data_IF_353228992897
#
_entry.id   IF_353228992897
#
_cell.length_a   1.000
_cell.length_b   1.000
_cell.length_c   1.000
_cell.angle_alpha   90.00
_cell.angle_beta   90.00
_cell.angle_gamma   90.00
#
_symmetry.space_group_name_H-M   'P 1'
#
loop_
_entity.id
_entity.type
_entity.pdbx_description
1 polymer ?
#
# COMPACT_ATOMS: atom_id res chain seq x y z
N UNK A 1 -7.62 -9.76 13.14
CA UNK A 1 -6.72 -11.08 12.66
C UNK A 1 -5.28 -10.00 11.79
N UNK A 2 -4.32 -9.23 12.61
CA UNK A 2 -3.56 -8.65 12.00
C UNK A 2 -2.22 -9.51 12.42
N UNK A 3 -2.23 -10.72 12.58
CA UNK A 3 -0.98 -11.63 12.85
C UNK A 3 -0.50 -12.41 11.52
N UNK A 4 -0.95 -11.50 10.58
CA UNK A 4 -1.17 -12.16 9.34
C UNK A 4 0.43 -11.51 8.32
N UNK A 5 0.89 -11.06 8.44
CA UNK A 5 1.58 -10.23 7.78
C UNK A 5 3.18 -10.51 7.97
N UNK A 6 3.59 -10.18 9.34
CA UNK A 6 5.14 -10.73 9.71
C UNK A 6 5.64 -11.88 9.33
N UNK A 7 4.40 -12.85 9.61
CA UNK A 7 4.84 -14.53 9.56
C UNK A 7 4.44 -14.97 8.05
N UNK A 8 4.31 -13.87 7.56
CA UNK A 8 4.26 -14.44 6.02
C UNK A 8 5.32 -14.01 5.35
N UNK A 9 5.84 -12.73 5.60
CA UNK A 9 7.10 -12.28 5.33
C UNK A 9 8.27 -13.05 6.06
N UNK A 10 8.12 -13.47 7.10
CA UNK A 10 9.30 -14.62 8.14
C UNK A 10 9.19 -15.96 7.32
N UNK A 11 8.02 -16.46 6.64
CA UNK A 11 7.59 -17.85 5.44
C UNK A 11 8.57 -17.55 4.45
N UNK A 12 8.21 -16.43 3.64
CA UNK A 12 9.00 -15.80 2.49
C UNK A 12 10.49 -16.26 2.58
N UNK A 13 11.13 -15.91 3.72
CA UNK A 13 12.44 -15.67 4.12
C UNK A 13 13.02 -16.99 4.96
N UNK A 14 12.33 -17.28 5.56
CA UNK A 14 12.70 -18.76 5.77
C UNK A 14 13.49 -19.62 5.16
N UNK A 15 12.49 -19.77 4.01
CA UNK A 15 13.16 -20.99 3.08
C UNK A 15 14.63 -20.58 2.24
N UNK A 16 14.94 -19.71 2.45
CA UNK A 16 16.08 -18.80 1.65
C UNK A 16 17.53 -18.95 2.70
N UNK A 17 18.70 -19.28 2.10
CA UNK A 17 20.29 -19.57 2.21
C UNK A 17 20.53 -18.63 3.33
N UNK A 18 20.21 -18.32 4.89
CA UNK A 18 20.46 -17.08 5.43
C UNK A 18 19.99 -17.15 7.47
N UNK A 19 18.81 -17.95 7.08
CA UNK A 19 18.62 -18.37 8.57
C UNK A 19 17.62 -17.29 8.61
N UNK A 20 16.14 -17.69 9.28
CA UNK A 20 14.60 -16.64 9.41
C UNK A 20 14.72 -15.52 10.22
N UNK A 21 15.84 -15.33 10.87
CA UNK A 21 16.37 -14.70 12.22
C UNK A 21 16.57 -12.77 11.71
N UNK A 22 17.50 -13.00 10.50
CA UNK A 22 17.89 -11.61 9.86
C UNK A 22 17.40 -11.29 8.87
N UNK A 23 16.21 -11.55 8.46
CA UNK A 23 15.06 -11.31 7.24
C UNK A 23 13.87 -10.55 8.19
N UNK A 24 13.60 -11.43 9.23
CA UNK A 24 12.49 -10.28 9.81
C UNK A 24 13.22 -8.72 10.43
N UNK A 25 14.53 -8.97 11.10
CA UNK A 25 15.44 -7.94 11.20
C UNK A 25 15.28 -6.39 9.89
N UNK A 26 15.70 -7.66 8.47
CA UNK A 26 16.16 -6.47 7.55
C UNK A 26 14.40 -6.54 6.93
N UNK A 27 13.24 -6.60 7.22
CA UNK A 27 12.23 -6.34 7.07
C UNK A 27 11.93 -4.89 7.97
N UNK A 28 12.02 -5.36 9.05
CA UNK A 28 12.12 -4.21 9.95
C UNK A 28 12.63 -3.08 9.99
N UNK A 29 14.19 -3.18 9.49
CA UNK A 29 14.86 -2.21 9.26
C UNK A 29 14.34 -1.50 7.58
N UNK A 30 13.95 -2.09 6.92
CA UNK A 30 13.52 -1.35 5.66
C UNK A 30 12.30 -0.82 6.13
N UNK A 31 11.31 -1.09 6.65
CA UNK A 31 9.92 -0.41 6.92
C UNK A 31 10.43 0.51 7.84
N UNK A 32 11.08 0.65 9.18
CA UNK A 32 10.86 1.88 10.02
C UNK A 32 12.51 2.28 9.70
N UNK A 33 13.09 1.91 9.15
CA UNK A 33 14.41 3.19 9.08
C UNK A 33 14.69 3.50 7.44
N UNK A 34 14.57 2.58 6.42
CA UNK A 34 14.17 3.15 4.84
C UNK A 34 13.22 3.91 4.12
N UNK A 35 12.54 3.46 5.01
CA UNK A 35 11.05 4.21 4.41
C UNK A 35 10.50 3.16 3.62
N UNK A 36 11.17 1.85 3.72
CA UNK A 36 10.41 0.72 2.35
C UNK A 36 11.56 0.63 1.29
N UNK A 37 12.89 1.17 1.39
CA UNK A 37 13.83 1.30 0.26
C UNK A 37 14.61 -0.10 0.65
N UNK A 38 14.81 -0.52 -0.45
CA UNK A 38 16.11 -1.81 -0.50
C UNK A 38 17.47 -0.79 -0.60
N UNK A 39 18.47 -1.04 0.41
CA UNK A 39 20.08 -0.38 -0.01
C UNK A 39 20.96 -1.61 -0.53
N UNK A 40 20.97 -1.46 -2.02
CA UNK A 40 21.98 -2.48 -2.33
C UNK A 40 23.76 -2.40 -2.24
N UNK A 41 24.24 -2.92 -2.41
CA UNK A 41 23.91 -4.41 -1.86
C UNK A 41 23.85 -5.34 -1.08
N UNK A 42 23.38 -4.28 0.32
CA UNK A 42 23.18 -4.70 1.25
C UNK A 42 22.22 -5.86 1.85
N UNK A 43 20.91 -5.30 0.77
CA UNK A 43 19.18 -6.17 0.67
C UNK A 43 19.03 -7.07 -0.22
N UNK A 44 19.96 -7.35 -0.58
CA UNK A 44 20.34 -8.07 -2.81
C UNK A 44 19.35 -9.55 -2.34
N UNK A 45 19.64 -10.29 -1.06
CA UNK A 45 18.83 -11.30 -0.57
C UNK A 45 17.91 -11.30 -0.36
N UNK A 46 17.16 -10.30 0.31
CA UNK A 46 16.11 -9.79 0.34
C UNK A 46 14.58 -8.88 -0.56
N UNK A 47 15.73 -8.72 -1.33
CA UNK A 47 15.33 -8.19 -2.98
C UNK A 47 14.74 -8.92 -3.78
N UNK A 48 15.92 -10.12 -3.56
CA UNK A 48 15.44 -10.98 -4.46
C UNK A 48 14.81 -12.05 -4.18
N UNK A 49 14.43 -12.39 -3.06
CA UNK A 49 13.29 -13.20 -2.56
C UNK A 49 11.90 -12.09 -2.95
N UNK A 50 11.75 -11.03 -2.74
CA UNK A 50 10.71 -10.21 -2.75
C UNK A 50 10.29 -10.73 -4.42
N UNK A 51 11.31 -10.08 -5.71
CA UNK A 51 11.30 -10.53 -7.13
C UNK A 51 10.79 -11.92 -7.40
N UNK A 52 11.28 -13.05 -6.66
CA UNK A 52 11.01 -14.58 -6.71
C UNK A 52 9.65 -14.37 -6.07
N UNK A 53 9.22 -14.19 -5.32
CA UNK A 53 7.84 -14.45 -4.75
C UNK A 53 6.45 -13.67 -5.31
N UNK A 54 6.70 -12.19 -5.88
CA UNK A 54 6.19 -11.48 -6.85
C UNK A 54 5.88 -12.49 -7.86
N UNK A 55 6.92 -13.30 -8.54
CA UNK A 55 6.41 -13.93 -9.94
C UNK A 55 5.48 -15.43 -9.58
N UNK A 56 5.21 -15.61 -8.24
CA UNK A 56 4.50 -17.09 -8.10
C UNK A 56 3.46 -16.93 -7.41
N UNK A 57 2.41 -16.32 -7.67
CA UNK A 57 0.35 -15.87 -7.22
C UNK A 57 0.55 -17.01 -6.85
N UNK A 58 0.20 -18.33 -7.71
CA UNK A 58 -0.37 -19.34 -7.39
C UNK A 58 0.33 -20.35 -6.08
N UNK A 59 1.63 -20.28 -6.02
CA UNK A 59 2.21 -20.85 -5.20
C UNK A 59 2.29 -20.56 -3.27
N UNK A 60 2.33 -19.03 -3.25
CA UNK A 60 1.65 -18.64 -1.86
C UNK A 60 1.39 -17.13 -1.85
N UNK A 61 0.24 -16.99 -1.96
CA UNK A 61 -0.66 -15.75 -2.38
C UNK A 61 -0.46 -14.55 -1.86
N UNK A 62 -1.04 -14.88 -0.30
CA UNK A 62 -0.13 -14.11 0.40
C UNK A 62 1.14 -12.86 0.09
N UNK A 63 2.10 -14.08 0.12
CA UNK A 63 3.70 -13.80 -0.17
C UNK A 63 3.69 -12.81 -1.20
N UNK A 64 2.81 -13.27 -2.41
CA UNK A 64 3.01 -12.78 -3.74
C UNK A 64 2.66 -11.14 -3.76
N UNK A 65 1.46 -11.07 -2.84
CA UNK A 65 0.96 -9.61 -2.25
C UNK A 65 1.77 -9.01 -1.50
N UNK A 66 2.73 -9.35 -0.58
CA UNK A 66 3.08 -8.76 0.55
C UNK A 66 4.60 -8.35 -0.59
N UNK A 67 5.26 -8.71 -1.17
CA UNK A 67 6.40 -9.49 -2.53
C UNK A 67 5.47 -7.53 -2.98
N UNK A 68 4.64 -7.99 -3.88
CA UNK A 68 4.56 -7.03 -4.75
C UNK A 68 4.21 -5.48 -3.95
N UNK A 69 3.73 -5.44 -2.70
CA UNK A 69 3.34 -4.46 -2.04
C UNK A 69 5.38 -3.64 -1.63
N UNK A 70 5.98 -4.66 -1.18
CA UNK A 70 7.37 -3.80 -0.96
C UNK A 70 8.17 -3.45 -2.38
N UNK A 71 7.95 -3.97 -3.73
CA UNK A 71 8.81 -3.90 -4.34
C UNK A 71 8.11 -2.42 -5.60
N UNK A 72 6.84 -2.11 -5.12
CA UNK A 72 6.14 -1.45 -5.26
C UNK A 72 6.65 0.25 -4.39
N UNK A 73 6.47 -0.42 -3.20
CA UNK A 73 7.17 0.81 -2.06
C UNK A 73 8.42 1.29 -2.31
N UNK A 74 9.44 0.36 -2.63
CA UNK A 74 10.93 0.96 -3.10
C UNK A 74 10.74 1.38 -4.47
N UNK A 75 10.39 0.73 -5.64
CA UNK A 75 10.29 1.60 -6.43
C UNK A 75 9.64 3.53 -6.35
N UNK A 76 8.49 3.44 -5.77
CA UNK A 76 7.77 4.72 -5.49
C UNK A 76 8.58 6.07 -4.49
N UNK A 77 9.91 5.47 -4.04
CA UNK A 77 10.84 6.32 -2.67
C UNK A 77 11.95 6.56 -4.04
N UNK A 78 11.88 6.16 -5.22
CA UNK A 78 13.37 5.95 -5.95
C UNK A 78 14.42 5.69 -5.18
N UNK A 79 13.87 4.41 -4.98
CA UNK A 79 14.72 2.84 -4.35
C UNK A 79 15.74 2.54 -5.09
N UNK A 80 16.54 1.79 -5.13
CA UNK A 80 18.04 1.40 -6.12
C UNK A 80 17.39 0.28 -6.69
N UNK A 81 16.03 -0.82 -6.38
CA UNK A 81 15.98 -1.66 -6.53
C UNK A 81 15.12 -1.51 -8.25
N UNK A 82 16.18 -2.19 -9.21
CA UNK A 82 15.97 -2.68 -10.81
C UNK A 82 15.18 -3.68 -10.67
N UNK A 83 13.37 -3.14 -11.26
CA UNK A 83 12.14 -4.41 -11.21
C UNK A 83 11.61 -4.15 -12.42
N UNK A 84 10.90 -5.31 -12.69
CA UNK A 84 9.63 -5.71 -13.66
C UNK A 84 9.13 -5.36 -13.26
N UNK A 85 8.48 -4.33 -12.40
CA UNK A 85 7.12 -4.01 -12.27
C UNK A 85 5.88 -3.72 -13.23
N UNK A 86 6.16 -3.59 -14.31
CA UNK A 86 5.67 -3.25 -15.68
C UNK A 86 5.18 -4.89 -15.91
N UNK A 87 6.12 -5.97 -15.90
CA UNK A 87 5.75 -6.84 -16.67
C UNK A 87 4.50 -8.04 -15.38
N UNK A 88 4.90 -7.66 -13.79
CA UNK A 88 4.47 -8.13 -13.20
C UNK A 88 3.29 -7.55 -13.61
N UNK A 89 2.58 -6.42 -13.62
CA UNK A 89 1.22 -5.69 -13.52
C UNK A 89 0.48 -6.21 -15.16
N UNK A 90 1.04 -6.39 -16.56
CA UNK A 90 0.95 -7.38 -17.36
C UNK A 90 0.37 -8.68 -17.13
N UNK A 91 1.13 -9.14 -16.05
CA UNK A 91 1.10 -10.71 -16.25
C UNK A 91 -0.02 -10.87 -14.77
N UNK A 92 0.24 -10.36 -13.85
CA UNK A 92 -0.63 -10.79 -12.90
C UNK A 92 -1.36 -9.48 -12.05
N UNK A 93 -2.15 -8.66 -13.00
CA UNK A 93 -3.11 -7.75 -12.44
C UNK A 93 -4.58 -8.31 -12.32
N UNK A 94 -4.98 -9.11 -12.80
CA UNK A 94 -6.00 -10.18 -12.46
C UNK A 94 -5.91 -10.82 -10.88
N UNK A 95 -4.50 -11.06 -10.55
CA UNK A 95 -4.31 -11.38 -9.37
C UNK A 95 -4.16 -10.58 -8.43
N UNK A 96 -3.94 -9.88 -8.77
CA UNK A 96 -4.40 -8.08 -7.44
C UNK A 96 -5.56 -8.01 -7.28
N UNK A 97 -6.22 -8.08 -7.87
CA UNK A 97 -7.88 -7.78 -7.82
C UNK A 97 -8.65 -9.15 -7.24
N UNK A 98 -8.04 -10.01 -6.56
CA UNK A 98 -8.18 -11.67 -5.98
C UNK A 98 -8.12 -10.85 -4.10
N UNK A 99 -6.97 -9.67 -4.35
CA UNK A 99 -6.75 -9.68 -2.65
C UNK A 99 -7.74 -9.20 -1.94
N UNK A 100 -8.08 -9.22 -0.44
CA UNK A 100 -8.61 -8.69 0.03
C UNK A 100 -8.77 -7.22 0.05
N UNK A 101 -10.12 -6.45 0.03
CA UNK A 101 -10.08 -4.90 -0.36
C UNK A 101 -8.90 -4.38 0.17
N UNK A 102 -7.96 -4.21 1.40
CA UNK A 102 -7.48 -3.42 1.87
C UNK A 102 -6.20 -3.76 1.25
N UNK A 103 -5.92 -5.20 0.92
CA UNK A 103 -4.46 -5.20 0.14
C UNK A 103 -4.95 -4.69 -1.28
N UNK A 104 -5.63 -5.26 -2.04
CA UNK A 104 -5.71 -4.49 -3.52
C UNK A 104 -6.15 -3.38 -3.27
N UNK A 105 -6.72 -2.50 -2.66
CA UNK A 105 -6.40 -0.87 -2.65
C UNK A 105 -4.98 -0.53 -2.88
N UNK A 106 -4.14 -0.90 -1.51
CA UNK A 106 -2.60 -0.25 -1.38
C UNK A 106 -2.55 -0.55 -2.69
N UNK A 107 -2.15 -1.70 -3.43
CA UNK A 107 -1.65 -2.33 -4.79
C UNK A 107 -1.93 -1.49 -5.85
N UNK A 108 -3.60 -1.65 -6.07
CA UNK A 108 -4.05 -0.38 -7.06
C UNK A 108 -3.37 0.59 -7.04
N UNK A 109 -3.51 1.31 -6.18
CA UNK A 109 -3.57 2.90 -5.58
C UNK A 109 -1.69 2.80 -5.79
N UNK A 110 -0.98 1.79 -5.21
CA UNK A 110 0.68 2.03 -4.89
C UNK A 110 1.00 1.95 -7.52
N UNK A 111 0.26 1.13 -7.99
CA UNK A 111 0.56 1.16 -9.32
C UNK A 111 0.00 2.43 -10.27
N UNK A 112 -1.18 3.42 -9.74
CA UNK A 112 -1.91 4.36 -10.26
C UNK A 112 -0.54 5.32 -9.97
N UNK A 113 -0.46 5.33 -8.39
CA UNK A 113 1.05 6.91 -8.09
C UNK A 113 1.89 6.34 -9.14
N UNK A 114 2.55 5.12 -9.17
CA UNK A 114 3.70 4.86 -10.44
C UNK A 114 3.42 5.13 -11.54
N UNK A 115 2.58 4.93 -11.96
CA UNK A 115 1.91 5.65 -13.36
C UNK A 115 2.12 7.18 -13.75
N UNK A 116 1.14 8.12 -12.49
CA UNK A 116 1.38 8.77 -12.47
C UNK A 116 2.45 9.71 -12.47
N UNK A 117 3.09 9.49 -11.42
CA UNK A 117 4.53 9.83 -11.58
C UNK A 117 5.56 9.61 -12.14
N UNK A 118 5.28 8.66 -13.61
CA UNK A 118 6.01 7.89 -14.67
C UNK A 118 6.93 7.21 -14.30
N UNK A 119 7.13 6.47 -12.84
CA UNK A 119 8.02 5.52 -12.52
C UNK A 119 7.67 4.01 -13.04
N UNK A 120 6.15 4.21 -13.46
CA UNK A 120 5.65 2.86 -14.28
C UNK A 120 5.66 3.06 -15.39
N UNK A 121 5.28 2.12 -16.35
CA UNK A 121 4.53 2.29 -17.78
C UNK A 121 3.51 1.50 -17.96
N UNK A 122 2.84 0.95 -16.94
CA UNK A 122 1.29 0.26 -17.10
C UNK A 122 0.47 1.25 -17.85
N UNK A 123 0.16 0.11 -18.92
CA UNK A 123 -1.47 0.24 -19.69
C UNK A 123 -1.99 -1.23 -19.73
N UNK A 124 -3.76 -1.50 -19.35
CA UNK A 124 -4.06 -0.66 -18.64
C UNK A 124 -4.43 -0.01 -17.51
N UNK A 125 -4.42 1.33 -17.14
CA UNK A 125 -4.13 1.51 -15.89
C UNK A 125 -5.07 1.25 -14.99
N UNK A 126 -4.79 1.02 -13.76
CA UNK A 126 -5.82 0.37 -12.42
C UNK A 126 -7.09 0.69 -12.62
N UNK A 127 -8.20 0.17 -12.36
CA UNK A 127 -9.58 0.63 -12.51
C UNK A 127 -9.88 1.60 -10.86
N UNK A 128 -10.34 2.74 -10.99
CA UNK A 128 -10.41 3.66 -10.13
C UNK A 128 -11.24 2.80 -8.79
N UNK A 129 -12.11 1.86 -9.37
CA UNK A 129 -13.32 1.37 -8.23
C UNK A 129 -12.06 0.05 -7.93
N UNK A 130 -11.44 -0.50 -8.29
CA UNK A 130 -9.99 -1.55 -7.35
C UNK A 130 -9.49 -0.48 -6.43
N UNK A 131 -9.07 0.44 -6.90
CA UNK A 131 -8.10 1.46 -6.10
C UNK A 131 -9.52 1.61 -4.46
N UNK A 132 -10.17 1.69 -4.59
CA UNK A 132 -11.25 1.82 -3.21
C UNK A 132 -11.05 0.62 -2.38
N UNK A 133 -10.67 0.78 -0.78
CA UNK A 133 -11.65 0.02 0.12
C UNK A 133 -12.61 -0.73 0.10
N UNK A 134 -13.29 0.49 0.25
CA UNK A 134 -14.86 0.04 0.49
C UNK A 134 -15.61 1.54 -0.45
N UNK A 135 -16.80 0.86 -1.00
CA UNK A 135 -17.55 2.01 -2.61
C UNK A 135 -17.91 2.73 -1.39
N UNK A 136 -18.24 4.33 -1.86
CA UNK A 136 -18.73 5.44 -1.27
C UNK A 136 -20.11 5.41 -0.68
N UNK A 137 -20.99 4.53 -1.31
CA UNK A 137 -22.41 4.05 -0.31
C UNK A 137 -22.63 3.57 0.84
N UNK A 138 -21.07 3.10 1.33
CA UNK A 138 -21.06 1.90 2.50
C UNK A 138 -21.12 2.98 3.56
N UNK A 139 -19.86 4.22 2.97
CA UNK A 139 -19.22 5.08 4.21
C UNK A 139 -20.25 5.92 4.43
N UNK A 140 -21.41 6.36 3.17
CA UNK A 140 -22.47 7.30 3.61
C UNK A 140 -23.67 6.77 4.60
N UNK A 141 -23.71 5.54 4.61
CA UNK A 141 -24.25 4.81 5.82
C UNK A 141 -23.32 4.44 7.41
N UNK A 142 -22.12 5.14 7.32
CA UNK A 142 -21.13 5.10 8.27
C UNK A 142 -21.53 5.58 9.66
N UNK A 143 -21.16 5.98 10.53
CA UNK A 143 -20.97 6.23 11.65
C UNK A 143 -20.14 7.62 11.73
N UNK A 144 -19.71 7.86 10.82
CA UNK A 144 -18.80 8.65 10.81
C UNK A 144 -18.94 10.08 11.21
N UNK A 145 -17.82 10.95 10.91
CA UNK A 145 -18.43 12.01 11.60
C UNK A 145 -18.94 13.09 10.17
N UNK A 146 -20.00 13.58 10.73
CA UNK A 146 -20.90 14.27 8.94
C UNK A 146 -20.32 15.46 8.38
N UNK A 147 -19.10 16.18 9.15
CA UNK A 147 -18.14 16.47 8.68
C UNK A 147 -17.58 16.05 7.67
N UNK A 148 -17.26 15.15 8.09
CA UNK A 148 -15.88 14.13 6.66
C UNK A 148 -17.06 13.77 5.79
N UNK A 149 -18.24 13.05 6.45
CA UNK A 149 -19.03 12.63 5.09
C UNK A 149 -19.85 13.40 4.46
N UNK A 150 -19.57 15.05 4.61
CA UNK A 150 -19.23 16.12 3.67
C UNK A 150 -18.63 16.12 2.76
N UNK A 151 -17.44 16.14 3.13
CA UNK A 151 -16.32 15.99 2.05
C UNK A 151 -16.47 15.54 1.03
N UNK A 152 -16.91 14.01 1.43
CA UNK A 152 -17.22 12.50 0.64
C UNK A 152 -18.71 12.85 -0.63
N UNK A 153 -19.71 13.93 -0.13
CA UNK A 153 -21.12 14.25 -0.71
C UNK A 153 -20.51 15.20 -1.44
N UNK A 154 -19.73 16.36 -0.86
CA UNK A 154 -19.29 17.17 -2.41
C UNK A 154 -17.98 16.65 -3.07
N UNK A 155 -17.58 16.17 -2.96
CA UNK A 155 -16.20 14.76 -3.97
C UNK A 155 -14.97 15.97 -3.29
N UNK A 156 -14.86 16.81 -2.19
CA UNK A 156 -14.14 17.73 -1.80
C UNK A 156 -12.56 17.29 -2.62
N UNK A 157 -11.84 18.73 -2.74
CA UNK A 157 -10.96 19.16 -3.68
C UNK A 157 -9.74 18.19 -2.07
N UNK A 158 -8.71 17.32 -3.17
CA UNK A 158 -7.77 16.69 -2.33
C UNK A 158 -6.89 17.40 -1.39
N UNK A 159 -6.42 18.90 -1.29
CA UNK A 159 -5.94 19.72 -0.55
C UNK A 159 -6.67 19.52 0.49
N UNK A 160 -8.04 19.42 0.28
CA UNK A 160 -8.95 19.56 1.94
C UNK A 160 -9.09 18.90 2.46
N UNK A 161 -8.82 17.56 1.98
CA UNK A 161 -8.89 16.24 2.07
C UNK A 161 -7.47 15.62 3.36
N UNK A 162 -6.51 16.50 2.60
CA UNK A 162 -5.11 16.73 3.13
C UNK A 162 -5.00 17.63 4.60
N UNK A 163 -5.86 18.74 4.24
CA UNK A 163 -6.02 19.79 5.71
C UNK A 163 -6.26 19.19 6.55
N UNK A 164 -7.18 18.34 6.45
CA UNK A 164 -8.90 17.70 7.45
C UNK A 164 -7.52 16.35 7.96
N UNK A 165 -7.04 15.14 7.17
CA UNK A 165 -6.04 14.92 7.99
C UNK A 165 -4.98 15.26 8.59
N UNK A 166 -4.30 16.32 8.06
CA UNK A 166 -3.56 16.72 9.04
C UNK A 166 -3.70 17.34 10.78
N UNK A 167 -5.17 17.73 10.45
CA UNK A 167 -5.64 18.31 12.07
C UNK A 167 -6.21 17.39 12.00
N UNK A 168 -6.57 15.77 12.29
CA UNK A 168 -7.07 14.39 12.78
C UNK A 168 -6.04 13.42 13.10
N UNK A 169 -4.67 13.99 12.57
CA UNK A 169 -3.93 12.73 13.02
C UNK A 169 -3.15 13.31 13.93
N UNK A 170 -3.42 14.41 14.89
CA UNK A 170 -3.57 14.76 16.24
C UNK A 170 -4.39 13.63 17.54
N UNK A 171 -5.61 13.24 16.29
CA UNK A 171 -6.56 12.80 17.35
C UNK A 171 -6.60 11.41 17.28
N UNK A 172 -6.85 10.69 18.24
CA UNK A 172 -8.05 8.97 17.96
C UNK A 172 -9.14 9.21 17.15
N UNK A 173 -8.75 9.86 15.93
CA UNK A 173 -10.04 8.89 15.32
C UNK A 173 -11.03 7.93 15.47
N UNK A 174 -12.32 7.55 15.11
CA UNK A 174 -13.09 6.46 15.32
C UNK A 174 -13.08 5.37 13.94
N UNK A 175 -13.04 4.56 14.02
CA UNK A 175 -12.61 3.43 12.89
C UNK A 175 -13.53 3.82 11.45
N UNK A 176 -14.43 4.55 12.10
CA UNK A 176 -15.77 4.80 10.96
C UNK A 176 -15.21 6.24 9.88
N UNK A 177 -14.53 7.28 10.90
CA UNK A 177 -13.82 8.36 10.33
C UNK A 177 -12.61 7.82 9.36
N UNK A 178 -11.90 6.79 9.87
CA UNK A 178 -10.75 6.40 9.41
C UNK A 178 -11.20 5.85 8.27
N UNK A 179 -11.98 5.32 8.00
CA UNK A 179 -12.66 4.39 7.04
C UNK A 179 -13.32 6.18 5.72
N UNK A 180 -13.62 6.84 6.35
CA UNK A 180 -14.10 7.72 5.31
C UNK A 180 -12.91 8.86 4.56
N UNK A 181 -11.69 9.14 5.69
CA UNK A 181 -10.79 9.70 5.47
C UNK A 181 -9.53 8.75 4.08
N UNK A 182 -9.66 7.44 4.76
CA UNK A 182 -8.68 6.56 3.95
C UNK A 182 -9.48 6.56 1.99
N UNK A 183 -11.51 6.72 1.98
CA UNK A 183 -11.81 6.76 0.90
C UNK A 183 -11.38 8.09 0.46
N UNK A 184 -11.35 9.38 0.97
CA UNK A 184 -10.55 10.50 0.46
C UNK A 184 -9.57 10.09 -0.81
N UNK A 185 -8.67 9.47 -0.15
CA UNK A 185 -6.99 9.44 -0.46
C UNK A 185 -7.29 8.16 -1.47
N UNK A 186 -8.20 7.42 -2.01
CA UNK A 186 -8.01 6.05 -2.41
C UNK A 186 -8.56 6.73 -4.16
N UNK A 187 -9.42 7.65 -3.66
CA UNK A 187 -10.58 7.86 -5.27
C UNK A 187 -9.17 8.53 -5.98
N UNK A 188 -10.14 8.40 -7.84
CA UNK A 188 -9.13 8.95 -8.62
C UNK A 188 -8.10 10.49 -8.03
N UNK A 189 -9.29 11.13 -7.87
CA UNK A 189 -9.46 13.17 -7.47
C UNK A 189 -7.93 12.76 -6.90
N UNK A 190 -7.72 11.61 -5.89
CA UNK A 190 -6.76 12.40 -4.53
C UNK A 190 -5.05 12.67 -4.96
N UNK A 191 -4.43 13.75 -4.25
CA UNK A 191 -3.25 13.85 -4.45
C UNK A 191 -2.92 13.56 -2.57
N UNK A 192 -1.73 12.87 -2.76
CA UNK A 192 -1.35 12.78 -1.71
C UNK A 192 -0.84 13.95 -1.02
N UNK A 193 -1.07 14.07 0.29
CA UNK A 193 -1.09 14.96 1.15
C UNK A 193 -0.22 15.73 1.14
N UNK A 194 -0.04 17.11 1.28
CA UNK A 194 1.16 18.22 0.47
C UNK A 194 2.33 17.82 1.48
N UNK A 195 2.50 17.38 2.35
CA UNK A 195 3.39 17.31 3.48
C UNK A 195 3.52 15.97 3.82
N UNK A 196 3.50 14.39 3.18
CA UNK A 196 3.35 12.92 3.37
C UNK A 196 4.20 12.59 4.42
N UNK A 197 5.36 13.45 4.18
CA UNK A 197 6.39 12.93 5.25
C UNK A 197 6.26 13.56 6.96
N UNK A 198 5.27 14.63 6.85
CA UNK A 198 4.89 15.33 8.48
C UNK A 198 3.92 14.49 8.79
N UNK A 199 3.22 13.78 8.29
CA UNK A 199 1.80 13.23 8.35
C UNK A 199 1.61 11.89 9.31
N UNK A 200 1.86 11.96 10.90
CA UNK A 200 1.66 10.49 11.05
C UNK A 200 0.84 9.52 10.60
N UNK A 201 1.57 8.22 10.15
CA UNK A 201 0.92 7.19 9.39
C UNK A 201 0.02 6.60 10.24
N UNK A 202 -1.02 6.48 9.56
CA UNK A 202 -2.68 5.98 10.43
C UNK A 202 -2.78 4.67 10.30
N UNK A 203 -2.69 4.08 11.72
CA UNK A 203 -3.06 2.51 11.80
C UNK A 203 -3.29 1.81 11.09
N UNK A 204 -3.06 0.99 9.79
CA UNK A 204 -4.11 0.42 8.84
C UNK A 204 -4.78 -0.59 9.32
N UNK A 205 -4.56 -1.15 10.56
CA UNK A 205 -5.45 -1.93 11.11
C UNK A 205 -6.76 -1.27 12.22
N UNK A 206 -7.76 -1.36 12.34
CA UNK A 206 -8.41 -1.36 13.65
C UNK A 206 -7.90 -1.88 14.99
N UNK A 207 -7.62 -1.14 15.96
CA UNK A 207 -6.98 -1.71 17.33
C UNK A 207 -8.25 -2.82 17.88
#
# INVERSE_FOLDING_TARGET
>A
MAETSSATIERMLGDMPGGSGDAARALDTILSRSGGRFDLPRDEALYSACLFAAAQPDQDFPAFIAATALLLLDRLQDGQGGDDLYWNWDSFRAHYALADPSSRSALMNGFRIGAATGQLLIDPEPDPEECLTQPMARLLDSPAHPELLALVRKNADPRVAGAVWGEMADYTAAPADLAVIRYLYERPASIAPPAPERVRLIPWSPV
#
